data_IF_645111747654
#
_entry.id   IF_645111747654
#
_cell.length_a   1.000
_cell.length_b   1.000
_cell.length_c   1.000
_cell.angle_alpha   90.00
_cell.angle_beta   90.00
_cell.angle_gamma   90.00
#
_symmetry.space_group_name_H-M   'P 1'
#
loop_
_entity.id
_entity.type
_entity.pdbx_description
1 polymer ?
#
# COMPACT_ATOMS: atom_id res chain seq x y z
N UNK A 1 -7.22 -11.39 -5.27
CA UNK A 1 -8.54 -10.27 -4.99
C UNK A 1 -9.67 -10.00 -5.64
N UNK A 2 -11.02 -9.88 -5.23
CA UNK A 2 -11.99 -9.52 -5.91
C UNK A 2 -12.31 -7.60 -5.77
N UNK A 3 -13.21 -7.31 -6.65
CA UNK A 3 -13.61 -5.84 -6.73
C UNK A 3 -14.47 -5.88 -5.36
N UNK A 4 -13.99 -5.06 -4.20
CA UNK A 4 -14.87 -4.60 -3.00
C UNK A 4 -14.44 -5.31 -1.81
N UNK A 5 -13.10 -5.97 -1.78
CA UNK A 5 -12.70 -6.74 -1.13
C UNK A 5 -11.63 -5.75 0.03
N UNK A 6 -12.18 -5.79 1.57
CA UNK A 6 -10.78 -5.44 2.42
C UNK A 6 -9.98 -6.94 2.94
N UNK A 7 -8.70 -6.36 2.68
CA UNK A 7 -7.96 -7.20 3.62
C UNK A 7 -7.22 -6.09 4.53
N UNK A 8 -7.00 -6.67 5.98
CA UNK A 8 -6.12 -5.74 7.21
C UNK A 8 -5.51 -6.84 7.75
N UNK A 9 -4.46 -6.32 7.43
CA UNK A 9 -3.02 -6.71 8.39
C UNK A 9 -2.37 -6.09 9.29
N UNK A 10 -1.43 -6.58 10.24
CA UNK A 10 -0.94 -5.71 11.27
C UNK A 10 0.42 -6.00 11.17
N UNK A 11 1.58 -5.20 11.41
CA UNK A 11 2.73 -5.71 11.76
C UNK A 11 3.47 -3.96 12.52
N UNK A 12 4.62 -4.15 13.28
CA UNK A 12 5.20 -3.84 13.89
C UNK A 12 6.53 -3.25 13.08
N UNK A 13 6.75 -1.98 12.92
CA UNK A 13 7.81 -1.36 11.99
C UNK A 13 9.13 -1.49 12.64
N UNK A 14 10.22 -1.84 12.43
CA UNK A 14 11.57 -2.44 13.18
C UNK A 14 12.44 -1.20 13.60
N UNK A 15 12.58 -0.95 14.29
CA UNK A 15 12.90 0.90 15.59
C UNK A 15 14.18 1.81 14.40
N UNK A 16 14.93 0.67 13.26
CA UNK A 16 15.82 0.24 12.23
C UNK A 16 15.26 1.46 11.29
N UNK A 17 13.97 1.61 10.89
CA UNK A 17 13.25 2.20 9.56
C UNK A 17 13.70 1.72 8.38
N UNK A 18 14.24 0.23 8.64
CA UNK A 18 13.89 -0.34 7.16
C UNK A 18 12.84 -1.35 7.10
N UNK A 19 12.22 -1.40 7.79
CA UNK A 19 11.20 -2.60 7.61
C UNK A 19 10.45 -2.12 5.94
N UNK A 20 10.28 -3.17 4.93
CA UNK A 20 9.80 -2.92 4.00
C UNK A 20 8.80 -4.12 4.01
N UNK A 21 7.73 -3.40 3.03
CA UNK A 21 6.96 -5.34 2.68
C UNK A 21 6.52 -5.08 1.38
N UNK A 22 6.56 -6.24 0.38
CA UNK A 22 6.01 -6.12 -0.94
C UNK A 22 4.50 -6.80 -0.88
N UNK A 23 4.01 -6.59 -1.83
CA UNK A 23 2.64 -7.15 -1.90
C UNK A 23 2.67 -8.17 -3.60
N UNK A 24 2.83 -9.14 -3.75
CA UNK A 24 2.37 -9.76 -4.86
C UNK A 24 0.83 -9.81 -5.06
N UNK A 25 0.19 -9.50 -5.95
CA UNK A 25 -1.28 -9.78 -6.06
C UNK A 25 -2.03 -10.59 -7.37
N UNK A 26 -2.47 -11.10 -7.26
CA UNK A 26 -3.46 -11.96 -8.22
C UNK A 26 -4.70 -10.67 -8.55
N UNK A 27 -4.72 -9.85 -9.97
CA UNK A 27 -6.03 -9.94 -9.70
C UNK A 27 -6.52 -10.08 -11.33
N UNK A 28 -7.99 -10.45 -11.56
CA UNK A 28 -8.34 -11.60 -12.56
C UNK A 28 -7.10 -12.03 -12.82
N UNK A 29 -6.78 -12.39 -14.41
CA UNK A 29 -5.76 -12.76 -15.10
C UNK A 29 -4.04 -12.20 -14.74
N UNK A 30 -3.96 -10.53 -14.12
CA UNK A 30 -2.58 -10.12 -14.29
C UNK A 30 -2.44 -10.75 -13.01
N UNK A 31 -0.99 -10.30 -12.88
CA UNK A 31 0.05 -10.19 -11.93
C UNK A 31 0.76 -9.38 -11.56
N UNK A 32 0.67 -8.54 -10.40
CA UNK A 32 1.25 -7.25 -9.74
C UNK A 32 1.93 -7.45 -8.95
N UNK A 33 3.30 -6.95 -8.68
CA UNK A 33 4.14 -6.59 -7.91
C UNK A 33 4.40 -5.39 -7.28
N UNK A 34 4.50 -4.69 -6.42
CA UNK A 34 4.57 -3.50 -5.74
C UNK A 34 4.90 -3.71 -4.29
N UNK A 35 5.71 -2.63 -3.72
CA UNK A 35 5.95 -2.42 -2.16
C UNK A 35 4.89 -1.22 -1.61
N UNK A 36 4.23 -2.39 -0.94
CA UNK A 36 2.77 -2.00 -0.14
C UNK A 36 3.15 -1.21 1.06
N UNK A 37 4.57 -0.94 1.48
CA UNK A 37 5.31 -0.41 3.03
C UNK A 37 6.41 -0.48 2.45
N UNK A 38 6.84 0.83 3.15
CA UNK A 38 8.22 1.43 3.47
C UNK A 38 8.71 2.21 4.37
N UNK A 39 9.40 2.06 5.53
CA UNK A 39 9.28 2.72 6.58
C UNK A 39 9.95 4.20 6.22
N UNK A 40 10.50 4.09 5.34
CA UNK A 40 11.09 5.41 5.05
C UNK A 40 10.79 6.50 4.24
N UNK A 41 9.43 6.57 3.66
CA UNK A 41 8.42 6.91 2.87
C UNK A 41 7.27 6.81 3.29
N UNK A 42 6.67 5.97 4.23
CA UNK A 42 5.43 5.85 4.77
C UNK A 42 4.92 6.12 6.26
N UNK A 43 6.30 6.51 7.08
CA UNK A 43 5.79 6.94 8.18
C UNK A 43 5.80 7.81 8.37
N UNK A 44 6.08 8.89 7.44
CA UNK A 44 5.75 10.39 7.37
C UNK A 44 4.39 10.70 6.79
N UNK A 45 3.48 9.62 6.23
CA UNK A 45 2.09 9.27 5.60
C UNK A 45 1.11 8.95 6.17
N UNK A 46 1.48 7.90 7.14
CA UNK A 46 0.71 7.26 8.09
C UNK A 46 1.30 6.09 8.80
N UNK A 47 0.83 6.65 10.83
CA UNK A 47 1.45 6.24 11.59
C UNK A 47 0.51 5.29 12.62
N UNK A 48 -0.47 5.50 11.88
CA UNK A 48 -1.99 4.45 12.49
C UNK A 48 -2.35 3.13 11.46
N UNK A 49 -2.73 3.60 10.31
CA UNK A 49 -3.57 2.79 9.89
C UNK A 49 -2.92 3.13 8.21
N UNK A 50 -2.29 2.75 7.96
CA UNK A 50 -1.34 2.93 6.40
C UNK A 50 -2.57 2.03 5.10
N UNK A 51 -3.44 2.57 4.94
CA UNK A 51 -4.83 2.24 3.57
C UNK A 51 -4.08 2.83 2.14
N UNK A 52 -4.65 1.23 1.60
CA UNK A 52 -4.03 1.19 -0.10
C UNK A 52 -5.53 1.01 -0.58
N UNK A 53 -5.58 1.29 -1.50
CA UNK A 53 -6.87 1.11 -2.55
C UNK A 53 -6.19 0.62 -4.03
N UNK A 54 -6.55 -0.57 -4.26
CA UNK A 54 -5.93 -1.35 -5.82
C UNK A 54 -7.11 -1.09 -6.69
N UNK A 55 -6.77 -0.23 -7.44
CA UNK A 55 -7.40 0.24 -8.69
C UNK A 55 -7.06 -0.23 -9.99
N UNK A 56 -7.66 -0.66 -11.25
CA UNK A 56 -7.20 -1.07 -13.01
C UNK A 56 -6.40 -0.22 -13.08
N UNK A 57 -6.43 0.93 -12.34
CA UNK A 57 -5.29 1.72 -13.01
C UNK A 57 -3.76 2.00 -12.75
N UNK A 58 -3.83 1.15 -11.13
CA UNK A 58 -2.55 1.42 -10.04
C UNK A 58 -3.52 1.02 -8.72
N UNK A 59 -2.62 1.45 -7.98
CA UNK A 59 -1.96 1.39 -6.59
C UNK A 59 -2.05 3.27 -5.93
N UNK A 60 -3.51 3.46 -5.07
CA UNK A 60 -3.03 4.33 -4.35
C UNK A 60 -2.93 4.36 -2.93
N UNK A 61 -2.51 5.38 -2.09
CA UNK A 61 -1.41 5.40 -0.91
C UNK A 61 -2.72 6.43 -0.89
N UNK A 62 -2.97 6.54 0.76
CA UNK A 62 -3.66 7.71 1.73
C UNK A 62 -2.78 8.04 2.57
N UNK A 63 -2.61 9.44 2.59
CA UNK A 63 -1.78 9.96 3.33
C UNK A 63 -2.80 10.93 4.52
N UNK A 64 -2.65 10.08 5.98
CA UNK A 64 -3.28 10.31 6.70
C UNK A 64 -3.47 11.78 7.34
N UNK A 65 -2.11 12.30 7.19
CA UNK A 65 -2.11 14.25 8.00
C UNK A 65 -3.07 15.15 6.85
N UNK A 66 -2.82 14.60 5.54
CA UNK A 66 -2.91 15.42 4.60
C UNK A 66 -4.46 14.90 4.39
N UNK A 67 -4.94 13.70 4.55
CA UNK A 67 -6.68 12.85 4.48
C UNK A 67 -6.64 13.39 2.27
N UNK A 68 -5.68 12.43 1.73
CA UNK A 68 -5.18 12.69 0.75
C UNK A 68 -5.14 11.50 -0.11
N UNK A 69 -5.45 10.77 -1.04
CA UNK A 69 -5.07 9.71 -2.04
C UNK A 69 -4.27 10.17 -2.81
N UNK A 70 -3.17 9.41 -2.95
CA UNK A 70 -1.78 9.22 -3.89
C UNK A 70 -1.52 8.55 -4.69
N UNK A 71 -1.92 8.46 -6.01
CA UNK A 71 -1.51 7.10 -7.28
C UNK A 71 -0.19 7.21 -7.04
N UNK A 72 0.34 6.19 -6.70
CA UNK A 72 2.20 5.93 -6.50
C UNK A 72 2.56 4.76 -7.34
N UNK A 73 1.86 3.88 -7.72
CA UNK A 73 1.73 2.58 -8.55
C UNK A 73 0.76 3.10 -9.71
N UNK A 74 1.51 2.24 -10.92
CA UNK A 74 0.29 2.27 -12.33
C UNK A 74 0.71 1.01 -12.83
N UNK A 75 -0.62 0.36 -13.32
CA UNK A 75 -0.43 -0.69 -14.25
C UNK A 75 -0.05 -0.36 -15.47
N UNK A 76 0.77 -1.03 -16.17
CA UNK A 76 1.41 -0.69 -17.31
C UNK A 76 0.82 -2.08 -18.65
#
# INVERSE_FOLDING_TARGET
>A
MHSGQVVEWSFQANPGRTTLYSCDIKWNNEQHKFVIYDSTKDEAACTSKCMRQISPDGVYFFNEFKNTWKRRVTWN
#
